data_IF_519249012472
#
_entry.id   IF_519249012472
#
_cell.length_a   1.000
_cell.length_b   1.000
_cell.length_c   1.000
_cell.angle_alpha   90.00
_cell.angle_beta   90.00
_cell.angle_gamma   90.00
#
_symmetry.space_group_name_H-M   'P 1'
#
loop_
_entity.id
_entity.type
_entity.pdbx_description
1 polymer ?
#
# COMPACT_ATOMS: atom_id res chain seq x y z
N UNK A 1 -4.81 -1.29 8.02
CA UNK A 1 -5.07 -0.09 9.99
C UNK A 1 -4.05 -0.43 10.81
N UNK A 2 -3.06 -0.61 10.53
CA UNK A 2 -1.72 -0.68 11.64
C UNK A 2 -1.35 0.82 12.19
N UNK A 3 -1.20 1.40 10.89
CA UNK A 3 -1.17 2.99 11.07
C UNK A 3 -1.88 3.63 12.36
N UNK A 4 -3.54 3.20 12.36
CA UNK A 4 -4.04 4.21 12.97
C UNK A 4 -3.85 3.83 14.85
N UNK A 5 -3.68 2.33 14.61
CA UNK A 5 -3.23 2.02 16.45
C UNK A 5 -1.69 2.36 17.25
N UNK A 6 -0.77 3.47 16.10
CA UNK A 6 0.14 4.16 16.72
C UNK A 6 -0.30 5.57 16.83
N UNK A 7 -1.49 6.26 16.49
CA UNK A 7 -1.93 7.46 16.83
C UNK A 7 -0.90 7.93 15.95
N UNK A 8 -0.67 9.48 16.69
CA UNK A 8 0.48 10.36 16.15
C UNK A 8 1.54 9.85 15.82
N UNK A 9 1.98 8.92 16.59
CA UNK A 9 3.84 8.23 16.49
C UNK A 9 3.56 7.82 15.22
N UNK A 10 2.53 7.44 14.44
CA UNK A 10 2.50 6.51 13.02
C UNK A 10 3.25 7.28 11.97
N UNK A 11 2.88 8.86 11.89
CA UNK A 11 2.76 9.80 10.91
C UNK A 11 4.03 10.05 11.36
N UNK A 12 5.26 9.95 12.32
CA UNK A 12 6.63 10.31 12.53
C UNK A 12 7.73 9.24 11.75
N UNK A 13 8.59 9.99 11.04
CA UNK A 13 9.67 9.27 10.23
C UNK A 13 10.78 8.42 11.22
N UNK A 14 10.92 8.63 12.37
CA UNK A 14 11.74 7.63 13.09
C UNK A 14 11.08 6.79 13.86
N UNK A 15 9.62 6.61 13.26
CA UNK A 15 9.11 4.88 13.52
C UNK A 15 9.18 4.24 12.53
N UNK A 16 9.44 3.12 12.20
CA UNK A 16 9.26 1.84 11.35
C UNK A 16 8.16 1.85 10.48
N UNK A 17 7.01 2.36 11.48
CA UNK A 17 5.64 2.26 10.77
C UNK A 17 5.37 3.24 10.20
N UNK A 18 5.99 4.17 9.89
CA UNK A 18 5.87 5.33 8.79
C UNK A 18 6.08 5.02 7.20
N UNK A 19 7.23 4.89 7.54
CA UNK A 19 8.19 4.18 6.58
C UNK A 19 7.61 2.60 5.51
N UNK A 20 7.00 2.33 6.57
CA UNK A 20 6.38 0.48 5.91
C UNK A 20 5.17 1.06 5.56
N UNK A 21 4.59 2.08 5.89
CA UNK A 21 2.95 2.37 5.12
C UNK A 21 3.29 3.22 4.04
N UNK A 22 4.44 3.66 3.85
CA UNK A 22 4.84 4.93 2.47
C UNK A 22 5.13 3.73 1.31
N UNK A 23 6.14 2.69 2.06
CA UNK A 23 6.05 1.42 1.11
C UNK A 23 5.07 0.74 0.57
N UNK A 24 4.48 0.23 1.03
CA UNK A 24 3.58 -0.37 1.06
C UNK A 24 2.34 0.18 -0.66
N UNK A 25 2.43 1.48 -0.48
CA UNK A 25 1.35 1.85 -0.96
C UNK A 25 1.82 2.11 -2.48
N UNK A 26 3.02 1.58 -2.92
CA UNK A 26 3.29 1.67 -4.44
C UNK A 26 3.43 -0.18 -4.88
N UNK A 27 3.11 -0.69 -4.03
CA UNK A 27 2.35 -2.39 -4.38
C UNK A 27 1.76 -2.43 -5.30
N UNK A 28 0.54 -1.24 -5.46
CA UNK A 28 -0.12 -0.87 -6.19
C UNK A 28 -0.31 -0.82 -7.56
N UNK A 29 1.08 -0.55 -8.10
CA UNK A 29 1.71 -0.17 -9.84
C UNK A 29 2.75 -0.80 -10.30
N UNK A 30 3.54 -1.70 -9.05
CA UNK A 30 4.67 -2.30 -9.53
C UNK A 30 4.18 -3.63 -9.94
N UNK A 31 4.65 -4.33 -10.96
CA UNK A 31 4.34 -5.26 -11.66
C UNK A 31 3.09 -5.18 -12.58
N UNK A 32 2.14 -3.89 -12.75
CA UNK A 32 1.34 -3.71 -13.31
C UNK A 32 0.15 -2.88 -12.36
N UNK A 33 -0.53 -1.82 -12.80
CA UNK A 33 -1.61 -1.24 -11.98
C UNK A 33 -2.50 -2.13 -11.65
N UNK A 34 -3.18 -2.59 -10.28
CA UNK A 34 -4.31 -2.46 -10.08
C UNK A 34 -5.65 -2.61 -11.04
N UNK A 35 -5.85 -1.28 -11.67
CA UNK A 35 -6.63 -1.75 -12.64
C UNK A 35 -6.36 -2.51 -13.77
N UNK A 36 -4.84 -2.46 -14.57
CA UNK A 36 -4.72 -3.33 -15.67
C UNK A 36 -4.71 -4.91 -14.90
N UNK A 37 -4.90 -5.45 -13.89
CA UNK A 37 -4.19 -6.56 -13.38
C UNK A 37 -6.38 -7.29 -12.84
N UNK A 38 -7.04 -5.85 -13.18
CA UNK A 38 -8.18 -6.34 -12.87
C UNK A 38 -9.10 -6.56 -13.91
N UNK A 39 -8.57 -5.65 -15.03
CA UNK A 39 -9.04 -5.80 -16.49
C UNK A 39 -8.41 -7.27 -16.95
N UNK A 40 -7.20 -7.80 -16.89
CA UNK A 40 -6.96 -9.06 -17.30
C UNK A 40 -7.89 -9.97 -16.53
N UNK A 41 -8.09 -10.00 -15.20
CA UNK A 41 -8.64 -11.24 -14.73
C UNK A 41 -10.00 -11.38 -15.31
N UNK A 42 -11.02 -9.88 -15.39
CA UNK A 42 -12.17 -10.00 -16.19
C UNK A 42 -11.81 -10.25 -17.81
N UNK A 43 -11.02 -9.93 -18.04
CA UNK A 43 -11.42 -10.96 -19.90
C UNK A 43 -10.89 -12.37 -19.63
N UNK A 44 -10.35 -12.67 -18.79
CA UNK A 44 -9.83 -14.38 -18.27
C UNK A 44 -11.24 -15.55 -17.98
N UNK A 45 -11.91 -14.35 -16.76
CA UNK A 45 -13.11 -14.82 -16.55
C UNK A 45 -14.34 -14.51 -17.70
#
# INVERSE_FOLDING_TARGET
ACLQLHGGYGYMWEYPIARAYADARVQRIYGGTNEIMKEIISRTL
#
